data_IF_207428073659
#
_entry.id   IF_207428073659
#
_cell.length_a   1.000
_cell.length_b   1.000
_cell.length_c   1.000
_cell.angle_alpha   90.00
_cell.angle_beta   90.00
_cell.angle_gamma   90.00
#
_symmetry.space_group_name_H-M   'P 1'
#
loop_
_entity.id
_entity.type
_entity.pdbx_description
1 polymer ?
#
# COMPACT_ATOMS: atom_id res chain seq x y z
N UNK A 1 22.22 22.76 -9.01
CA UNK A 1 20.75 22.71 -9.79
C UNK A 1 20.75 21.11 -10.28
N UNK A 2 21.60 20.83 -10.86
CA UNK A 2 21.12 19.05 -11.35
C UNK A 2 20.35 18.04 -10.02
N UNK A 3 21.47 18.22 -8.92
CA UNK A 3 21.02 18.16 -7.29
C UNK A 3 19.86 18.06 -7.18
N UNK A 4 19.02 19.59 -7.06
CA UNK A 4 18.16 19.65 -6.89
C UNK A 4 17.01 19.31 -7.33
N UNK A 5 17.41 18.80 -8.91
CA UNK A 5 15.99 18.34 -10.00
C UNK A 5 15.67 16.76 -9.43
N UNK A 6 16.74 16.22 -9.22
CA UNK A 6 17.25 14.70 -9.05
C UNK A 6 16.80 14.62 -8.01
N UNK A 7 16.28 15.35 -6.57
CA UNK A 7 15.77 15.13 -5.26
C UNK A 7 14.57 15.20 -5.82
N UNK A 8 14.08 16.46 -6.69
CA UNK A 8 12.71 16.33 -5.93
C UNK A 8 12.34 15.37 -7.45
N UNK A 9 12.38 14.90 -8.54
CA UNK A 9 12.16 13.54 -8.84
C UNK A 9 11.71 12.76 -8.13
N UNK A 10 12.56 12.06 -7.49
CA UNK A 10 12.59 11.28 -6.44
C UNK A 10 11.54 11.41 -5.47
N UNK A 11 11.55 12.78 -5.05
CA UNK A 11 10.42 12.89 -3.59
C UNK A 11 8.94 12.48 -4.47
N UNK A 12 8.90 13.06 -5.51
CA UNK A 12 7.70 13.42 -6.56
C UNK A 12 7.62 11.93 -6.96
N UNK A 13 8.02 10.81 -7.13
CA UNK A 13 8.17 9.43 -7.58
C UNK A 13 7.86 8.58 -6.81
N UNK A 14 8.34 9.21 -5.47
CA UNK A 14 7.97 8.05 -3.74
C UNK A 14 6.50 8.50 -3.82
N UNK A 15 6.06 9.80 -3.88
CA UNK A 15 4.47 10.25 -3.58
C UNK A 15 3.80 9.29 -4.59
N UNK A 16 3.86 9.25 -5.99
CA UNK A 16 3.10 9.17 -6.59
C UNK A 16 3.22 7.36 -6.30
N UNK A 17 4.25 6.42 -6.33
CA UNK A 17 4.12 5.17 -5.83
C UNK A 17 3.17 4.95 -4.76
N UNK A 18 3.45 6.22 -3.88
CA UNK A 18 2.90 5.63 -2.47
C UNK A 18 1.30 5.73 -2.50
N UNK A 19 1.04 6.80 -3.34
CA UNK A 19 -0.38 6.66 -3.74
C UNK A 19 -1.28 5.76 -4.49
N UNK A 20 -0.17 5.30 -5.07
CA UNK A 20 -0.65 3.83 -6.03
C UNK A 20 -1.13 2.81 -5.74
N UNK A 21 0.19 2.15 -4.27
CA UNK A 21 -0.11 1.36 -2.93
C UNK A 21 -1.09 1.60 -2.48
N UNK A 22 -1.81 2.63 -1.66
CA UNK A 22 -2.49 3.63 -0.66
C UNK A 22 -3.44 3.09 -1.61
N UNK A 23 -4.35 3.13 -2.61
CA UNK A 23 -5.25 3.42 -3.86
C UNK A 23 -5.71 2.01 -3.98
N UNK A 24 -4.59 0.72 -3.96
CA UNK A 24 -4.77 -0.26 -4.42
C UNK A 24 -5.14 -1.04 -2.97
N UNK A 25 -4.43 -0.38 -1.76
CA UNK A 25 -4.79 -0.90 -0.52
C UNK A 25 -6.62 -0.61 0.07
N UNK A 26 -6.62 0.31 -0.10
CA UNK A 26 -8.33 0.98 -0.38
C UNK A 26 -8.98 0.06 -1.31
N UNK A 27 -8.83 -0.08 -2.30
CA UNK A 27 -9.51 -1.47 -3.23
C UNK A 27 -9.54 -2.61 -2.69
N UNK A 28 -8.42 -3.02 -2.34
CA UNK A 28 -8.32 -4.45 -1.77
C UNK A 28 -9.39 -4.75 -0.42
N UNK A 29 -9.23 -3.52 0.38
CA UNK A 29 -10.48 -3.65 1.88
C UNK A 29 -11.66 -3.88 1.57
N UNK A 30 -11.93 -2.69 0.23
CA UNK A 30 -13.70 -2.87 -0.01
C UNK A 30 -13.82 -4.35 -0.44
N UNK A 31 -12.78 -4.68 -1.25
CA UNK A 31 -13.11 -6.26 -2.08
C UNK A 31 -12.94 -7.05 -0.99
N UNK A 32 -12.47 -6.72 0.29
CA UNK A 32 -12.49 -7.93 0.99
C UNK A 32 -13.93 -7.89 1.62
N UNK A 33 -14.32 -7.16 1.67
CA UNK A 33 -15.74 -6.78 1.93
C UNK A 33 -16.96 -7.55 0.82
N UNK A 34 -16.98 -7.01 0.11
CA UNK A 34 -17.61 -7.46 -1.15
C UNK A 34 -17.85 -8.75 -1.37
N UNK A 35 -16.47 -9.49 -1.27
CA UNK A 35 -15.89 -11.10 -1.78
C UNK A 35 -16.47 -11.64 -0.12
N UNK A 36 -16.93 -11.23 0.83
CA UNK A 36 -16.86 -11.75 2.01
C UNK A 36 -17.82 -13.61 1.80
N UNK A 37 -16.99 -14.55 2.31
CA UNK A 37 -17.70 -15.58 2.45
C UNK A 37 -17.74 -16.53 1.00
N UNK A 38 -16.64 -15.59 -0.40
CA UNK A 38 -16.36 -16.55 -1.24
C UNK A 38 -15.02 -16.25 -1.31
N UNK A 39 -14.54 -17.41 -2.12
CA UNK A 39 -12.48 -17.00 -2.39
C UNK A 39 -12.34 -16.02 -3.47
N UNK A 40 -11.30 -14.87 -3.00
CA UNK A 40 -11.21 -14.11 -3.32
C UNK A 40 -10.50 -14.24 -4.58
N UNK A 41 -9.68 -15.19 -4.67
CA UNK A 41 -8.91 -16.03 -6.29
C UNK A 41 -9.92 -16.38 -7.39
N UNK A 42 -11.25 -17.09 -6.39
CA UNK A 42 -12.39 -17.65 -7.98
C UNK A 42 -12.74 -16.58 -8.35
N UNK A 43 -12.82 -15.08 -7.94
CA UNK A 43 -14.18 -14.05 -8.35
C UNK A 43 -13.40 -13.63 -9.87
N UNK A 44 -13.70 -12.15 -10.33
CA UNK A 44 -13.59 -11.80 -11.34
C UNK A 44 -11.99 -11.06 -11.43
N UNK A 45 -10.93 -11.38 -12.79
CA UNK A 45 -10.03 -11.29 -12.92
C UNK A 45 -9.16 -9.50 -12.45
N UNK A 46 -10.09 -8.85 -12.14
CA UNK A 46 -9.55 -7.67 -11.46
C UNK A 46 -9.23 -7.55 -10.07
N UNK A 47 -10.29 -8.58 -9.45
CA UNK A 47 -10.23 -8.92 -8.17
C UNK A 47 -9.21 -9.34 -7.66
N UNK A 48 -9.04 -10.50 -8.68
CA UNK A 48 -7.81 -11.32 -8.42
C UNK A 48 -6.05 -10.69 -8.66
N UNK A 49 -6.11 -10.03 -9.73
CA UNK A 49 -4.84 -9.17 -10.10
C UNK A 49 -4.87 -8.32 -8.97
N UNK A 50 -5.61 -7.44 -8.07
CA UNK A 50 -5.94 -6.94 -6.72
C UNK A 50 -5.01 -7.05 -5.93
N UNK A 51 -5.17 -8.81 -5.57
CA UNK A 51 -5.16 -9.39 -4.67
C UNK A 51 -3.89 -9.73 -4.58
N UNK A 52 -3.19 -10.00 -5.78
CA UNK A 52 -1.91 -10.50 -6.22
C UNK A 52 -0.65 -9.51 -6.00
N UNK A 53 -1.16 -8.53 -6.58
CA UNK A 53 -0.64 -7.39 -6.64
C UNK A 53 -0.18 -6.77 -4.82
N UNK A 54 -1.13 -7.31 -4.22
CA UNK A 54 -1.06 -6.45 -2.29
C UNK A 54 -0.67 -7.58 -2.08
N UNK A 55 -0.78 -8.85 -1.90
CA UNK A 55 -0.21 -10.12 -0.63
C UNK A 55 0.92 -9.77 -0.61
N UNK A 56 2.40 -9.61 -2.03
CA UNK A 56 3.52 -9.28 -1.42
C UNK A 56 3.66 -8.60 -0.12
N UNK A 57 3.15 -7.49 -0.17
CA UNK A 57 3.03 -6.25 0.91
C UNK A 57 2.11 -6.69 2.35
N UNK A 58 1.29 -7.05 2.06
CA UNK A 58 0.38 -7.91 3.30
C UNK A 58 1.14 -9.25 3.76
N UNK A 59 1.83 -9.85 2.80
CA UNK A 59 2.47 -10.88 3.54
C UNK A 59 3.88 -10.47 4.75
N UNK A 60 4.68 -9.47 4.35
CA UNK A 60 4.65 -8.80 5.06
C UNK A 60 4.88 -8.07 6.60
N UNK A 61 3.29 -7.05 6.40
CA UNK A 61 2.62 -7.36 7.46
C UNK A 61 2.00 -8.19 8.37
N UNK A 62 1.46 -9.12 7.57
CA UNK A 62 0.93 -10.39 8.04
C UNK A 62 2.22 -11.33 9.49
N UNK A 63 3.42 -10.89 8.96
CA UNK A 63 4.36 -11.36 10.03
C UNK A 63 3.51 -10.85 11.56
N UNK A 64 3.13 -9.85 11.47
CA UNK A 64 2.96 -9.55 13.09
C UNK A 64 1.43 -10.00 13.61
N UNK A 65 1.49 -10.80 14.01
CA UNK A 65 0.02 -11.41 14.51
C UNK A 65 -1.00 -10.67 15.08
N UNK A 66 -2.06 -9.65 13.85
CA UNK A 66 -2.69 -8.54 14.50
C UNK A 66 -3.98 -8.84 13.77
N UNK A 67 -4.80 -10.37 13.40
CA UNK A 67 -5.74 -11.04 12.64
C UNK A 67 -6.98 -10.48 14.04
N UNK A 68 -7.90 -9.57 14.02
CA UNK A 68 -8.82 -9.51 15.01
C UNK A 68 -10.19 -10.28 14.30
N UNK A 69 -10.29 -11.54 14.09
CA UNK A 69 -11.58 -11.89 13.54
C UNK A 69 -11.47 -11.98 12.04
N UNK A 70 -12.42 -11.49 11.25
CA UNK A 70 -12.39 -11.73 9.46
C UNK A 70 -11.89 -10.45 8.99
N UNK A 71 -11.66 -9.51 9.90
CA UNK A 71 -11.22 -7.74 9.48
C UNK A 71 -9.62 -8.52 9.18
N UNK A 72 -9.52 -7.79 7.52
CA UNK A 72 -7.43 -7.91 7.79
C UNK A 72 -7.20 -6.46 7.74
N UNK A 73 -7.17 -6.61 9.05
CA UNK A 73 -6.43 -5.51 9.62
C UNK A 73 -5.09 -5.15 9.15
N UNK A 74 -4.02 -6.03 9.05
CA UNK A 74 -2.91 -6.29 8.35
C UNK A 74 -3.20 -5.11 7.17
N UNK A 75 -4.42 -5.18 6.36
CA UNK A 75 -4.37 -4.09 5.40
C UNK A 75 -4.85 -2.60 5.83
N UNK A 76 -5.18 -1.84 7.00
CA UNK A 76 -5.33 -0.74 7.66
C UNK A 76 -4.41 -0.47 8.03
N UNK A 77 -3.24 -1.51 8.50
CA UNK A 77 -1.51 -0.85 9.01
C UNK A 77 -0.91 -0.57 7.85
N UNK A 78 -1.14 -1.32 6.62
CA UNK A 78 -0.22 -1.20 5.58
C UNK A 78 -0.76 0.18 5.34
N UNK A 79 -1.57 0.91 5.27
CA UNK A 79 -2.27 1.96 4.66
C UNK A 79 -1.65 3.14 5.42
N UNK A 80 -1.84 3.00 6.65
CA UNK A 80 -0.86 3.97 7.65
C UNK A 80 0.71 4.08 7.45
N UNK A 81 1.24 2.72 7.22
CA UNK A 81 2.39 2.56 7.55
C UNK A 81 2.96 2.96 6.12
N UNK A 82 2.17 3.03 4.80
CA UNK A 82 2.96 3.63 3.66
C UNK A 82 2.94 5.34 3.77
N UNK A 83 1.56 5.64 4.14
CA UNK A 83 1.35 7.04 4.28
C UNK A 83 2.62 7.73 5.24
N UNK A 84 2.83 7.48 6.32
CA UNK A 84 3.91 7.76 7.24
C UNK A 84 5.63 7.60 6.37
N UNK A 85 5.33 6.62 6.28
CA UNK A 85 6.83 6.34 5.43
C UNK A 85 6.90 7.26 4.15
N UNK A 86 5.96 7.22 3.62
CA UNK A 86 5.91 8.46 2.26
C UNK A 86 6.60 9.63 1.98
N UNK A 87 5.59 10.24 3.65
CA UNK A 87 5.78 11.54 4.16
C UNK A 87 7.42 11.80 5.03
N UNK A 88 8.11 10.79 5.56
CA UNK A 88 9.16 10.73 6.33
C UNK A 88 10.48 10.76 5.17
N UNK A 89 10.30 9.76 4.31
CA UNK A 89 10.96 9.64 3.08
C UNK A 89 11.10 10.87 2.21
N UNK A 90 9.75 11.47 1.79
CA UNK A 90 9.90 12.71 1.15
C UNK A 90 10.41 13.92 2.16
N UNK A 91 10.29 14.05 3.28
CA UNK A 91 10.48 15.04 4.20
C UNK A 91 12.13 14.67 4.18
N UNK A 92 12.69 13.66 4.28
CA UNK A 92 14.07 13.18 4.73
C UNK A 92 14.93 13.62 3.53
N UNK A 93 14.27 13.69 1.99
CA UNK A 93 14.64 13.66 0.98
C UNK A 93 14.99 15.22 0.60
N UNK A 94 13.78 16.13 0.97
CA UNK A 94 13.54 17.55 1.09
C UNK A 94 14.58 18.37 2.01
N UNK A 95 15.01 17.66 2.73
CA UNK A 95 15.97 18.13 4.02
C UNK A 95 17.61 18.11 3.29
N UNK A 96 17.67 17.64 2.36
CA UNK A 96 18.92 17.55 1.45
C UNK A 96 18.77 18.82 0.66
N UNK A 97 18.01 19.76 0.40
CA UNK A 97 17.85 20.47 -0.65
C UNK A 97 18.66 21.72 -0.41
#
# INVERSE_FOLDING_TARGET
MLKTQIILFLAHFINVLSQIIYWLMIARIISSWLTMGTNPRSGNAIVRILFELTDPVLNIAKKIPHQIGMLDLSAIIVLFAVDILSKLLIKILISFL
#
